data_IF_171437366087
#
_entry.id   IF_171437366087
#
_cell.length_a   1.000
_cell.length_b   1.000
_cell.length_c   1.000
_cell.angle_alpha   90.00
_cell.angle_beta   90.00
_cell.angle_gamma   90.00
#
_symmetry.space_group_name_H-M   'P 1'
#
loop_
_entity.id
_entity.type
_entity.pdbx_description
1 polymer ?
#
# COMPACT_ATOMS: atom_id res chain seq x y z
N UNK A 1 -39.18 35.82 -52.05
CA UNK A 1 -38.00 36.41 -51.70
C UNK A 1 -37.22 35.27 -51.08
N UNK A 2 -36.31 35.44 -51.67
CA UNK A 2 -34.77 34.26 -51.40
C UNK A 2 -33.87 34.38 -50.71
N UNK A 3 -34.06 33.81 -49.57
CA UNK A 3 -32.56 33.58 -48.53
C UNK A 3 -32.01 31.93 -48.33
N UNK A 4 -31.37 31.30 -49.08
CA UNK A 4 -30.87 30.12 -49.18
C UNK A 4 -29.48 29.95 -47.92
N UNK A 5 -30.18 29.44 -47.28
CA UNK A 5 -29.17 28.64 -45.92
C UNK A 5 -28.35 28.06 -46.26
N UNK A 6 -27.50 27.77 -45.81
CA UNK A 6 -25.94 27.40 -46.20
C UNK A 6 -25.45 26.69 -45.97
N UNK A 7 -25.43 24.96 -46.16
CA UNK A 7 -24.96 23.70 -45.71
C UNK A 7 -23.45 24.24 -44.83
N UNK A 8 -22.81 23.55 -44.13
CA UNK A 8 -21.81 23.45 -43.50
C UNK A 8 -21.59 22.16 -43.27
N UNK A 9 -21.22 21.75 -43.80
CA UNK A 9 -20.52 19.75 -43.21
C UNK A 9 -19.06 20.18 -43.09
N UNK A 10 -19.25 19.89 -41.01
CA UNK A 10 -17.86 20.01 -40.76
C UNK A 10 -17.45 18.43 -40.17
N UNK A 11 -16.95 17.50 -41.22
CA UNK A 11 -16.30 16.33 -40.77
C UNK A 11 -15.12 16.26 -40.15
N UNK A 12 -14.74 16.69 -38.90
CA UNK A 12 -13.54 16.32 -38.19
C UNK A 12 -13.60 14.99 -37.79
N UNK A 13 -12.73 14.11 -38.59
CA UNK A 13 -12.20 12.83 -38.52
C UNK A 13 -11.07 12.97 -37.28
N UNK A 14 -11.33 12.59 -36.23
CA UNK A 14 -10.21 11.98 -34.86
C UNK A 14 -10.91 10.27 -34.88
N UNK A 15 -9.95 9.63 -35.05
CA UNK A 15 -9.81 8.27 -34.97
C UNK A 15 -9.34 8.04 -33.60
N UNK A 16 -10.21 7.98 -32.91
CA UNK A 16 -9.59 7.64 -31.20
C UNK A 16 -9.89 5.94 -31.78
N UNK A 17 -9.03 5.26 -31.37
CA UNK A 17 -8.84 3.62 -30.81
C UNK A 17 -9.67 3.48 -29.84
N UNK A 18 -10.98 2.91 -29.82
CA UNK A 18 -11.65 2.45 -28.71
C UNK A 18 -10.95 0.69 -29.17
N UNK A 19 -9.87 0.45 -28.42
CA UNK A 19 -9.20 -0.72 -27.66
C UNK A 19 -10.25 -0.94 -26.36
N UNK A 20 -10.71 -2.28 -26.90
CA UNK A 20 -11.76 -2.47 -25.99
C UNK A 20 -11.22 -2.71 -24.40
N UNK A 21 -12.02 -1.32 -23.67
CA UNK A 21 -12.18 -2.01 -22.05
C UNK A 21 -13.51 -3.02 -22.51
N UNK A 22 -12.76 -4.50 -22.35
CA UNK A 22 -13.71 -5.29 -21.72
C UNK A 22 -13.69 -5.09 -20.09
N UNK A 23 -14.94 -5.07 -19.74
CA UNK A 23 -14.96 -4.34 -18.71
C UNK A 23 -15.55 -5.95 -18.21
N UNK A 24 -14.97 -6.86 -18.15
CA UNK A 24 -15.66 -8.12 -17.77
C UNK A 24 -16.21 -7.81 -16.01
N UNK A 25 -17.39 -7.83 -15.91
CA UNK A 25 -18.12 -8.27 -15.28
C UNK A 25 -17.65 -9.34 -13.89
N UNK A 26 -16.59 -8.55 -12.60
CA UNK A 26 -15.98 -8.94 -11.43
C UNK A 26 -17.54 -9.56 -10.93
N UNK A 27 -17.40 -10.83 -10.90
CA UNK A 27 -18.21 -11.82 -9.85
C UNK A 27 -18.00 -11.30 -8.53
N UNK A 28 -18.78 -10.98 -8.17
CA UNK A 28 -18.65 -10.56 -6.18
C UNK A 28 -18.96 -11.92 -5.72
N UNK A 29 -17.76 -12.80 -5.87
CA UNK A 29 -17.78 -13.72 -4.90
C UNK A 29 -16.45 -12.97 -3.70
N UNK A 30 -17.05 -12.49 -2.76
CA UNK A 30 -16.35 -11.51 -1.57
C UNK A 30 -15.74 -12.51 -0.63
N UNK A 31 -14.70 -13.63 -0.96
CA UNK A 31 -13.54 -13.42 -0.32
C UNK A 31 -12.44 -12.57 -0.55
N UNK A 32 -11.78 -11.78 0.22
CA UNK A 32 -10.92 -11.30 0.34
C UNK A 32 -9.60 -11.82 -0.49
N UNK A 33 -9.64 -11.29 -1.77
CA UNK A 33 -8.50 -12.05 -2.35
C UNK A 33 -7.11 -11.77 -1.70
N UNK A 34 -6.74 -13.37 -1.26
CA UNK A 34 -5.18 -13.04 -0.96
C UNK A 34 -4.41 -13.52 -1.55
N UNK A 35 -3.14 -13.06 -1.46
CA UNK A 35 -2.01 -12.63 -2.25
C UNK A 35 -0.56 -13.02 -1.55
N UNK A 36 0.18 -14.24 -2.19
CA UNK A 36 1.41 -14.61 -1.97
C UNK A 36 2.43 -14.46 -2.54
N UNK A 37 3.71 -14.64 -2.22
CA UNK A 37 4.89 -13.51 -2.53
C UNK A 37 5.15 -14.46 -4.20
N UNK A 38 4.80 -16.03 -4.35
CA UNK A 38 4.94 -16.39 -5.79
C UNK A 38 3.58 -15.99 -6.31
N UNK A 39 2.80 -15.00 -6.35
CA UNK A 39 1.79 -14.42 -7.16
C UNK A 39 2.33 -13.12 -8.16
N UNK A 40 3.66 -12.81 -6.79
CA UNK A 40 4.13 -11.42 -7.62
C UNK A 40 5.00 -11.49 -8.50
N UNK A 41 4.55 -10.52 -9.62
CA UNK A 41 5.67 -10.34 -10.44
C UNK A 41 6.99 -9.72 -10.00
N UNK A 42 8.31 -9.85 -10.76
CA UNK A 42 9.68 -9.73 -10.19
C UNK A 42 9.83 -8.33 -9.54
N UNK A 43 8.96 -7.45 -10.44
CA UNK A 43 9.40 -5.95 -9.38
C UNK A 43 8.57 -6.27 -8.38
N UNK A 44 7.49 -6.25 -7.98
CA UNK A 44 6.70 -6.07 -6.78
C UNK A 44 7.40 -7.25 -5.78
N UNK A 45 8.45 -8.08 -6.65
CA UNK A 45 9.27 -9.21 -5.59
C UNK A 45 10.16 -8.45 -4.69
N UNK A 46 10.78 -7.53 -5.94
CA UNK A 46 11.69 -6.35 -5.73
C UNK A 46 11.48 -5.52 -4.41
N UNK A 47 9.94 -5.15 -4.25
CA UNK A 47 9.65 -4.51 -3.62
C UNK A 47 9.25 -5.09 -2.04
N UNK A 48 8.79 -6.28 -1.93
CA UNK A 48 8.57 -6.94 -1.03
C UNK A 48 9.98 -7.87 -0.14
N UNK A 49 11.17 -8.06 -1.16
CA UNK A 49 12.42 -8.29 -0.55
C UNK A 49 13.25 -7.05 0.08
N UNK A 50 13.08 -5.96 -0.44
CA UNK A 50 14.19 -4.46 -0.10
C UNK A 50 13.20 -4.41 1.25
N UNK A 51 11.42 -4.57 1.59
CA UNK A 51 10.91 -4.07 2.19
C UNK A 51 11.24 -5.26 3.48
N UNK A 52 11.78 -6.70 3.47
CA UNK A 52 11.74 -7.41 4.32
C UNK A 52 13.22 -7.36 4.51
N UNK A 53 14.08 -6.43 3.71
CA UNK A 53 15.58 -6.17 4.26
C UNK A 53 15.78 -5.19 4.81
N UNK A 54 15.26 -3.92 5.09
CA UNK A 54 14.28 -3.05 5.58
C UNK A 54 14.39 -3.53 6.87
N UNK A 55 13.32 -4.53 6.98
CA UNK A 55 12.71 -5.12 8.09
C UNK A 55 13.68 -5.86 8.44
N UNK A 56 14.71 -6.90 8.09
CA UNK A 56 15.30 -7.58 8.79
C UNK A 56 16.37 -6.91 10.04
N UNK A 57 16.37 -5.99 10.00
CA UNK A 57 16.82 -4.90 11.51
C UNK A 57 15.81 -4.69 12.01
N UNK A 58 15.00 -5.36 12.32
CA UNK A 58 13.52 -5.50 12.92
C UNK A 58 13.79 -5.46 14.34
N UNK A 59 14.97 -5.48 15.00
CA UNK A 59 15.56 -5.70 16.25
C UNK A 59 15.21 -4.51 17.16
N UNK A 60 14.22 -4.21 17.52
CA UNK A 60 14.02 -3.43 18.76
C UNK A 60 13.86 -1.71 18.37
N UNK A 61 12.25 -1.01 18.58
CA UNK A 61 12.11 0.14 18.93
C UNK A 61 12.71 0.46 20.20
N UNK A 62 13.85 1.49 20.59
CA UNK A 62 14.41 1.83 21.62
C UNK A 62 13.74 1.56 23.30
N UNK A 63 14.38 0.57 24.26
CA UNK A 63 13.77 0.65 25.63
C UNK A 63 12.69 0.47 26.07
N UNK A 64 11.80 -0.33 26.94
CA UNK A 64 12.75 -0.96 27.86
C UNK A 64 13.05 -2.76 27.09
N UNK A 65 12.97 -3.17 26.15
CA UNK A 65 12.99 -4.41 25.14
C UNK A 65 12.92 -4.04 23.53
N UNK A 66 13.15 -5.01 22.72
CA UNK A 66 12.70 -5.36 21.58
C UNK A 66 11.28 -5.32 21.79
N UNK A 67 10.59 -4.79 20.99
CA UNK A 67 8.63 -5.13 21.17
C UNK A 67 9.08 -4.98 19.33
N UNK A 68 8.79 -6.07 18.94
CA UNK A 68 8.59 -7.20 17.43
C UNK A 68 7.84 -6.13 17.02
N UNK A 69 7.78 -5.93 15.31
CA UNK A 69 6.48 -5.69 15.04
C UNK A 69 5.48 -6.57 14.82
N UNK A 70 4.25 -6.48 15.12
CA UNK A 70 2.89 -7.28 15.82
C UNK A 70 2.20 -6.95 14.52
N UNK A 71 2.07 -5.73 13.67
CA UNK A 71 1.11 -5.52 12.39
C UNK A 71 1.36 -4.80 11.88
N UNK A 72 1.26 -5.28 10.06
CA UNK A 72 2.04 -4.28 9.40
C UNK A 72 0.73 -3.65 8.36
N UNK A 73 1.15 -3.01 7.32
CA UNK A 73 0.18 -2.89 6.60
C UNK A 73 0.75 -2.11 5.65
N UNK A 74 0.59 -2.22 4.12
CA UNK A 74 1.02 -1.03 3.12
C UNK A 74 -0.09 -0.84 2.54
N UNK A 75 -0.29 0.76 2.27
CA UNK A 75 -1.34 1.65 1.56
C UNK A 75 -0.77 2.55 1.28
N UNK A 76 -1.73 3.53 0.53
CA UNK A 76 -1.55 4.44 -0.07
C UNK A 76 -1.88 6.12 0.57
N UNK A 77 -0.65 6.99 0.41
CA UNK A 77 -0.74 8.19 1.15
C UNK A 77 -0.48 9.03 0.21
N UNK A 78 -0.95 10.56 -0.47
CA UNK A 78 -1.14 11.27 -1.47
C UNK A 78 -0.19 10.23 -2.90
N UNK A 79 -0.54 9.77 -3.34
CA UNK A 79 -0.27 9.07 -4.40
C UNK A 79 1.31 7.99 -3.93
N UNK A 80 1.94 8.05 -2.93
CA UNK A 80 2.90 7.29 -2.26
C UNK A 80 2.67 5.85 -1.75
N UNK A 81 3.33 4.74 -2.11
CA UNK A 81 3.44 3.67 -1.29
C UNK A 81 3.96 3.86 0.32
N UNK A 82 3.14 3.48 1.08
CA UNK A 82 3.41 3.42 2.37
C UNK A 82 3.57 2.22 2.94
N UNK A 83 4.50 1.83 3.64
CA UNK A 83 4.74 0.76 4.32
C UNK A 83 4.90 1.00 5.93
N UNK A 84 4.10 0.62 6.92
CA UNK A 84 4.18 0.63 8.63
C UNK A 84 4.07 -0.62 9.26
N UNK A 85 4.88 -0.54 10.21
CA UNK A 85 4.80 -1.47 11.07
C UNK A 85 4.39 -1.04 12.49
N UNK A 86 3.53 -1.72 13.31
CA UNK A 86 2.98 -1.65 14.76
C UNK A 86 3.60 -2.32 15.71
N UNK A 87 4.31 -1.78 16.53
CA UNK A 87 5.21 -2.54 17.47
C UNK A 87 4.45 -2.27 19.09
N UNK A 88 3.81 -3.27 19.25
CA UNK A 88 3.03 -3.36 20.97
C UNK A 88 3.55 -3.49 22.02
N UNK A 89 3.80 -2.37 22.70
CA UNK A 89 4.74 -2.60 24.39
C UNK A 89 4.31 -3.20 24.97
N UNK A 90 2.94 -4.21 24.68
CA UNK A 90 2.54 -4.84 25.71
C UNK A 90 1.87 -4.46 27.27
N UNK A 91 1.23 -5.30 28.07
CA UNK A 91 0.67 -4.49 29.25
C UNK A 91 -0.90 -3.75 28.64
N UNK A 92 -1.92 -3.80 29.59
CA UNK A 92 -3.48 -3.87 29.09
C UNK A 92 -3.65 -2.09 29.00
N UNK A 93 -2.77 -1.75 28.83
CA UNK A 93 -2.91 0.37 28.10
C UNK A 93 -2.88 -0.14 27.23
N UNK A 94 -2.67 -0.67 26.47
CA UNK A 94 -3.20 -0.36 24.98
C UNK A 94 -1.99 0.16 23.60
N UNK A 95 -1.27 0.76 23.98
CA UNK A 95 0.28 1.97 23.98
C UNK A 95 1.30 0.66 22.63
N UNK A 96 1.40 1.19 21.81
CA UNK A 96 2.44 0.86 20.99
C UNK A 96 3.21 1.71 20.41
N UNK A 97 4.21 2.09 19.22
CA UNK A 97 4.65 2.90 18.56
C UNK A 97 4.61 2.16 16.91
N UNK A 98 5.07 3.09 15.80
CA UNK A 98 4.67 2.92 14.52
C UNK A 98 6.14 3.19 13.67
N UNK A 99 6.64 2.15 12.90
CA UNK A 99 7.80 2.48 12.33
C UNK A 99 7.29 2.63 10.66
N UNK A 100 7.27 3.94 10.06
CA UNK A 100 6.81 4.03 8.62
C UNK A 100 7.51 4.50 7.28
N UNK A 101 7.43 4.10 6.35
CA UNK A 101 8.36 3.84 5.66
C UNK A 101 7.55 4.33 4.10
N UNK A 102 8.18 5.19 3.51
CA UNK A 102 7.68 5.53 1.75
C UNK A 102 8.78 4.70 0.88
N UNK A 103 8.14 4.13 -0.22
CA UNK A 103 8.52 3.13 -1.21
C UNK A 103 8.31 3.42 -2.37
N UNK A 104 9.97 3.51 -3.36
CA UNK A 104 9.26 4.29 -4.75
C UNK A 104 9.21 2.79 -5.79
N UNK A 105 8.27 2.71 -6.04
CA UNK A 105 7.50 1.93 -6.46
C UNK A 105 8.62 1.59 -7.85
N UNK A 106 9.05 2.69 -8.46
CA UNK A 106 9.91 1.99 -9.43
C UNK A 106 11.13 2.15 -9.41
N UNK A 107 11.75 2.09 -8.27
CA UNK A 107 13.30 1.54 -8.01
C UNK A 107 13.04 0.70 -6.78
N UNK A 108 11.80 0.32 -5.98
CA UNK A 108 11.67 -0.75 -4.72
C UNK A 108 12.51 -0.16 -3.68
N UNK A 109 12.75 1.28 -3.84
CA UNK A 109 13.80 2.15 -2.78
C UNK A 109 12.99 2.40 -1.34
N UNK A 110 12.83 1.78 -0.68
CA UNK A 110 12.83 2.09 1.20
C UNK A 110 13.19 3.13 1.67
N UNK A 111 12.36 4.19 2.40
CA UNK A 111 13.27 5.24 3.02
C UNK A 111 12.14 5.29 4.26
N UNK A 112 13.27 5.88 5.45
CA UNK A 112 12.12 6.60 6.61
C UNK A 112 11.18 7.56 6.22
N UNK A 113 9.61 7.20 6.61
CA UNK A 113 8.79 8.36 6.47
C UNK A 113 8.98 8.81 7.85
N UNK A 114 8.54 10.29 8.37
CA UNK A 114 8.34 10.46 9.58
C UNK A 114 6.91 12.20 9.49
N UNK A 115 6.31 12.22 10.67
CA UNK A 115 5.23 13.21 10.19
C UNK A 115 5.58 14.06 10.82
N UNK A 116 5.55 15.53 10.58
CA UNK A 116 5.70 16.58 11.26
C UNK A 116 4.46 16.82 12.17
N UNK A 117 4.78 16.77 13.12
CA UNK A 117 3.69 17.33 14.36
C UNK A 117 3.09 18.87 14.11
N UNK A 118 3.85 19.51 13.69
CA UNK A 118 3.55 21.30 13.04
C UNK A 118 2.95 21.32 11.80
N UNK A 119 2.68 19.84 11.19
CA UNK A 119 1.45 20.53 10.28
C UNK A 119 0.28 20.07 10.43
N UNK A 120 -0.56 20.62 9.79
CA UNK A 120 -2.04 20.24 10.44
C UNK A 120 -2.43 18.96 9.51
N UNK A 121 -1.79 18.61 7.60
CA UNK A 121 -1.86 17.42 7.56
C UNK A 121 -1.27 15.93 8.01
N UNK A 122 0.30 16.13 8.14
CA UNK A 122 0.84 15.77 8.85
C UNK A 122 0.05 14.50 9.97
N UNK A 123 -0.93 15.69 10.58
CA UNK A 123 -1.47 15.28 11.98
C UNK A 123 -2.65 14.17 11.31
N UNK A 124 -3.13 14.75 10.82
CA UNK A 124 -4.11 13.81 10.48
C UNK A 124 -3.78 12.63 9.67
N UNK A 125 -2.54 12.31 8.63
CA UNK A 125 -2.22 11.59 8.26
C UNK A 125 -1.30 10.30 9.13
N UNK A 126 -1.07 10.95 10.70
CA UNK A 126 -0.46 10.18 11.38
C UNK A 126 -1.66 9.83 12.45
N UNK A 127 -3.08 10.62 12.25
CA UNK A 127 -4.08 9.83 12.84
C UNK A 127 -4.84 8.50 12.07
N UNK A 128 -4.64 8.73 10.65
CA UNK A 128 -5.12 7.93 9.38
C UNK A 128 -4.08 6.75 9.76
N UNK A 129 -3.03 6.68 9.74
CA UNK A 129 -1.76 5.46 9.64
C UNK A 129 -2.50 4.49 11.24
N UNK A 130 -2.88 5.07 12.26
CA UNK A 130 -3.43 4.22 13.69
C UNK A 130 -4.68 3.59 13.32
N UNK A 131 -5.54 4.38 12.51
CA UNK A 131 -6.51 3.72 11.96
C UNK A 131 -6.77 2.37 11.13
N UNK A 132 -4.92 2.62 9.99
CA UNK A 132 -4.83 1.44 9.03
C UNK A 132 -4.25 0.56 9.51
N UNK A 133 -3.63 0.65 10.43
CA UNK A 133 -2.63 -0.14 11.41
C UNK A 133 -3.65 -0.94 12.05
N UNK A 134 -5.06 -0.66 12.58
CA UNK A 134 -5.56 -1.35 12.94
C UNK A 134 -5.99 -2.31 12.02
N UNK A 135 -6.69 -1.97 11.62
CA UNK A 135 -6.99 -3.32 9.95
C UNK A 135 -5.57 -3.88 9.27
N UNK A 136 -4.23 -3.44 9.71
CA UNK A 136 -3.19 -4.34 9.58
C UNK A 136 -2.90 -5.78 9.45
N UNK A 137 -2.22 -6.59 8.97
CA UNK A 137 -2.25 -7.51 8.55
C UNK A 137 -1.38 -7.99 10.18
N UNK A 138 -2.06 -9.14 10.64
CA UNK A 138 -1.20 -10.02 11.95
C UNK A 138 0.51 -10.24 11.23
N UNK A 139 1.53 -10.03 12.02
CA UNK A 139 2.66 -10.33 11.94
C UNK A 139 3.88 -10.66 13.11
N UNK A 140 4.15 -12.40 12.42
CA UNK A 140 4.77 -12.83 13.35
C UNK A 140 6.39 -13.08 12.43
N UNK A 141 7.02 -12.50 13.93
CA UNK A 141 8.78 -12.75 13.95
C UNK A 141 9.70 -13.61 13.68
N UNK A 142 8.95 -14.33 14.30
CA UNK A 142 9.33 -15.54 14.69
C UNK A 142 8.72 -17.05 13.53
N UNK A 143 7.86 -16.21 12.95
CA UNK A 143 7.81 -17.41 11.72
C UNK A 143 8.47 -17.97 10.36
N UNK A 144 8.31 -18.37 9.56
CA UNK A 144 8.93 -18.67 8.39
C UNK A 144 9.00 -17.59 7.50
N UNK A 145 10.08 -17.23 7.03
CA UNK A 145 11.04 -16.49 6.07
C UNK A 145 9.84 -16.10 4.55
N UNK A 146 9.58 -17.46 4.69
CA UNK A 146 8.61 -17.76 3.23
C UNK A 146 6.78 -16.86 4.00
N UNK A 147 6.52 -17.64 5.16
CA UNK A 147 5.44 -17.12 5.93
C UNK A 147 5.33 -15.51 5.90
N UNK A 148 6.61 -14.81 6.75
CA UNK A 148 6.49 -13.62 6.21
C UNK A 148 6.48 -12.60 5.18
N UNK A 149 7.05 -13.21 4.25
CA UNK A 149 7.01 -12.54 2.99
C UNK A 149 5.47 -12.63 2.00
N UNK A 150 4.96 -13.62 2.42
CA UNK A 150 3.75 -13.98 1.90
C UNK A 150 2.88 -13.10 2.67
N UNK A 151 3.05 -12.89 4.24
CA UNK A 151 2.37 -11.49 5.12
C UNK A 151 2.03 -10.13 3.96
N UNK A 152 3.66 -9.66 3.90
CA UNK A 152 4.25 -8.86 2.92
C UNK A 152 3.29 -8.73 2.00
N UNK A 153 3.89 -9.83 1.48
CA UNK A 153 2.93 -9.58 0.23
C UNK A 153 1.22 -9.56 -0.23
N UNK A 154 0.36 -10.41 0.85
CA UNK A 154 -0.42 -10.02 1.01
C UNK A 154 -1.04 -8.70 1.22
N UNK A 155 -0.42 -8.05 2.15
CA UNK A 155 -0.79 -6.35 2.54
C UNK A 155 -0.92 -5.85 1.29
N UNK A 156 0.39 -5.79 0.59
CA UNK A 156 1.42 -4.79 -0.50
C UNK A 156 -0.31 -5.04 -1.55
N UNK A 157 -0.05 -6.23 -1.76
CA UNK A 157 -1.35 -6.98 -2.63
C UNK A 157 -2.96 -6.01 -2.71
N UNK A 158 -3.03 -6.06 -1.69
CA UNK A 158 -4.41 -5.48 -1.30
C UNK A 158 -4.29 -4.13 -1.42
N UNK A 159 -3.43 -3.53 -1.28
CA UNK A 159 -2.88 -2.29 -1.50
C UNK A 159 -2.97 -1.74 -2.65
N UNK A 160 -2.26 -2.44 -3.83
CA UNK A 160 -2.26 -2.18 -4.66
C UNK A 160 -3.66 -2.28 -5.54
N UNK A 161 -4.74 -3.24 -5.48
CA UNK A 161 -5.60 -4.11 -6.22
C UNK A 161 -6.46 -3.62 -5.48
N UNK A 162 -7.19 -3.26 -4.33
CA UNK A 162 -8.45 -2.55 -3.79
C UNK A 162 -8.51 -1.79 -3.40
#
# INVERSE_FOLDING_TARGET
>A
MNKKIITIIFTLSTMLFLVGCSFTNNESNGSDKNYTYNDLDENQKEIIDNVYAELGDWGYTYEPSAIPASKIKFFYEDSKLIFAAFHDYGGGNGGGSYSVYEIDENSGTVSGHSYDTLNENDVLNQRVLAVELLSGESFDVEASEDSQKDILANSYGKAVNE
#
